data_IF_799138957700
#
_entry.id   IF_799138957700
#
_cell.length_a   1.000
_cell.length_b   1.000
_cell.length_c   1.000
_cell.angle_alpha   90.00
_cell.angle_beta   90.00
_cell.angle_gamma   90.00
#
_symmetry.space_group_name_H-M   'P 1'
#
loop_
_entity.id
_entity.type
_entity.pdbx_description
1 polymer ?
#
# COMPACT_ATOMS: atom_id res chain seq x y z
N UNK A 1 -10.93 -5.74 22.91
CA UNK A 1 -9.77 -6.16 22.01
C UNK A 1 -8.60 -5.76 23.14
N UNK A 2 -7.79 -6.45 22.63
CA UNK A 2 -6.25 -6.04 23.61
C UNK A 2 -5.14 -5.54 22.71
N UNK A 3 -4.35 -4.92 23.03
CA UNK A 3 -3.08 -4.34 21.97
C UNK A 3 -2.17 -5.72 22.04
N UNK A 4 -1.80 -6.04 21.06
CA UNK A 4 -0.29 -7.34 21.01
C UNK A 4 0.66 -6.35 20.96
N UNK A 5 1.36 -6.56 22.11
CA UNK A 5 2.81 -6.40 22.20
C UNK A 5 3.93 -6.65 20.97
N UNK A 6 4.80 -6.01 20.79
CA UNK A 6 5.94 -5.73 19.76
C UNK A 6 6.05 -7.39 20.04
N UNK A 7 6.91 -7.71 20.49
CA UNK A 7 7.42 -9.07 21.37
C UNK A 7 6.52 -10.23 20.93
N UNK A 8 5.21 -10.18 20.24
CA UNK A 8 4.45 -11.26 19.41
C UNK A 8 4.22 -11.05 18.19
N UNK A 9 4.76 -10.02 17.55
CA UNK A 9 4.23 -9.58 16.22
C UNK A 9 4.87 -10.91 15.38
N UNK A 10 5.93 -11.49 15.66
CA UNK A 10 6.41 -13.24 14.87
C UNK A 10 5.00 -13.73 14.58
N UNK A 11 4.94 -13.94 16.13
CA UNK A 11 3.67 -15.11 15.90
C UNK A 11 2.01 -14.63 15.01
N UNK A 12 1.99 -13.01 15.32
CA UNK A 12 0.93 -12.32 14.54
C UNK A 12 0.90 -12.75 12.96
N UNK A 13 2.59 -12.69 12.67
CA UNK A 13 2.98 -12.59 11.43
C UNK A 13 3.16 -14.60 10.28
N UNK A 14 3.29 -15.33 11.45
CA UNK A 14 2.89 -16.49 11.16
C UNK A 14 2.05 -17.09 11.33
N UNK A 15 0.87 -16.05 11.43
CA UNK A 15 -0.91 -16.39 11.10
C UNK A 15 -1.18 -16.15 10.48
N UNK A 16 -0.47 -15.24 9.84
CA UNK A 16 -1.53 -14.30 8.78
C UNK A 16 -1.32 -14.98 7.31
N UNK A 17 -2.28 -15.44 6.16
CA UNK A 17 -1.34 -16.25 5.08
C UNK A 17 -1.62 -14.96 4.09
N UNK A 18 -2.19 -14.11 3.75
CA UNK A 18 -1.77 -12.71 3.19
C UNK A 18 -2.63 -11.55 3.88
N UNK A 19 -2.19 -10.35 3.43
CA UNK A 19 -2.31 -9.27 4.20
C UNK A 19 -1.65 -8.14 2.96
N UNK A 20 -2.16 -6.78 3.06
CA UNK A 20 -1.54 -5.65 2.80
C UNK A 20 -0.51 -5.67 3.22
N UNK A 21 0.69 -5.55 2.04
CA UNK A 21 2.34 -4.33 2.26
C UNK A 21 2.33 -3.80 3.90
N UNK A 22 1.24 -3.11 4.09
CA UNK A 22 1.57 -1.98 5.78
C UNK A 22 1.46 -2.90 6.56
N UNK A 23 0.76 -3.95 6.33
CA UNK A 23 1.08 -5.14 7.86
C UNK A 23 1.98 -5.68 8.17
N UNK A 24 2.75 -6.25 7.35
CA UNK A 24 4.06 -6.42 7.76
C UNK A 24 4.91 -5.37 7.61
N UNK A 25 4.79 -4.15 7.26
CA UNK A 25 5.56 -3.26 7.77
C UNK A 25 5.84 -2.53 8.96
N UNK A 26 4.11 -2.85 9.97
CA UNK A 26 4.00 -2.72 10.91
C UNK A 26 4.96 -3.52 12.27
N UNK A 27 4.50 -5.45 11.39
CA UNK A 27 4.76 -5.76 12.18
C UNK A 27 6.11 -6.20 11.91
N UNK A 28 7.34 -5.90 11.34
CA UNK A 28 8.50 -5.37 11.16
C UNK A 28 9.08 -4.51 11.89
N UNK A 29 8.12 -3.50 12.02
CA UNK A 29 8.54 -1.78 13.13
C UNK A 29 9.34 -1.00 11.90
N UNK A 30 8.82 -1.39 10.94
CA UNK A 30 9.81 -0.36 9.71
C UNK A 30 8.52 0.73 9.87
N UNK A 31 7.58 1.10 10.01
CA UNK A 31 6.55 1.98 10.20
C UNK A 31 5.73 2.12 12.10
N UNK A 32 5.41 2.84 12.06
CA UNK A 32 4.97 3.23 13.80
C UNK A 32 2.99 2.70 13.30
N UNK A 33 2.79 1.49 13.87
CA UNK A 33 1.13 0.64 14.20
C UNK A 33 1.13 -0.07 15.03
N UNK A 34 0.02 -0.01 15.25
CA UNK A 34 -0.76 -1.19 16.61
C UNK A 34 -1.73 -2.36 15.81
N UNK A 35 -1.44 -3.28 16.69
CA UNK A 35 -2.09 -4.30 16.23
C UNK A 35 -3.00 -4.61 17.02
N UNK A 36 -4.17 -5.24 17.21
CA UNK A 36 -5.15 -5.14 18.21
C UNK A 36 -5.81 -7.08 17.83
N UNK A 37 -6.07 -7.43 18.63
CA UNK A 37 -6.63 -9.49 18.65
C UNK A 37 -8.01 -9.08 19.76
N UNK A 38 -9.31 -10.23 19.29
CA UNK A 38 -9.74 -9.90 20.08
C UNK A 38 -9.61 -11.31 20.99
N UNK A 39 -8.94 -11.94 21.28
CA UNK A 39 -8.61 -13.18 22.28
C UNK A 39 -7.03 -13.46 22.33
N UNK A 40 -6.51 -14.57 22.81
CA UNK A 40 -5.47 -14.89 23.25
C UNK A 40 -5.01 -15.98 21.99
N UNK A 41 -6.10 -16.56 21.08
CA UNK A 41 -5.95 -17.49 20.00
C UNK A 41 -5.44 -16.66 19.03
N UNK A 42 -5.55 -15.41 18.79
CA UNK A 42 -5.66 -14.37 17.46
C UNK A 42 -6.24 -14.99 16.51
N UNK A 43 -7.77 -14.81 16.39
CA UNK A 43 -8.72 -15.49 15.61
C UNK A 43 -9.35 -14.05 14.77
N UNK A 44 -9.66 -13.33 15.38
CA UNK A 44 -9.53 -11.52 14.89
C UNK A 44 -8.71 -11.00 15.04
N UNK A 45 -7.55 -10.21 13.97
CA UNK A 45 -7.15 -9.10 14.42
C UNK A 45 -7.54 -7.63 13.21
N UNK A 46 -6.94 -6.98 13.93
CA UNK A 46 -7.19 -5.56 13.67
C UNK A 46 -5.66 -4.87 13.82
N UNK A 47 -5.45 -4.19 12.21
CA UNK A 47 -4.38 -3.35 12.11
C UNK A 47 -4.35 -1.76 11.63
N UNK A 48 -3.73 -1.28 12.23
CA UNK A 48 -4.08 0.10 12.29
C UNK A 48 -2.45 0.68 12.29
N UNK A 49 -2.36 1.53 11.15
CA UNK A 49 -1.18 2.49 11.14
C UNK A 49 -1.54 4.13 11.78
N UNK A 50 -0.16 4.59 12.41
CA UNK A 50 -0.62 5.89 12.56
C UNK A 50 -1.79 6.89 11.96
N UNK A 51 -1.28 6.87 10.47
CA UNK A 51 -1.96 7.59 9.45
C UNK A 51 -3.45 7.46 9.38
N UNK A 52 -4.48 6.38 9.95
CA UNK A 52 -5.91 5.70 9.57
C UNK A 52 -5.74 5.01 9.08
N UNK A 53 -4.68 4.21 8.72
CA UNK A 53 -5.31 2.78 7.82
C UNK A 53 -5.13 1.75 8.62
N UNK A 54 -5.85 0.69 8.11
CA UNK A 54 -6.61 -0.40 8.90
C UNK A 54 -6.72 -1.39 8.28
N UNK A 55 -6.67 -2.90 8.73
CA UNK A 55 -6.90 -4.23 8.31
C UNK A 55 -7.64 -5.04 9.26
N UNK A 56 -8.61 -5.73 8.78
CA UNK A 56 -8.77 -6.60 9.27
C UNK A 56 -8.91 -7.98 8.91
N UNK A 57 -8.67 -8.77 9.58
CA UNK A 57 -8.18 -10.24 9.33
C UNK A 57 -8.66 -11.28 10.20
N UNK A 58 -8.91 -12.69 9.70
CA UNK A 58 -9.40 -13.70 10.85
C UNK A 58 -10.98 -13.65 10.54
N UNK A 59 -11.60 -14.34 11.84
CA UNK A 59 -12.86 -14.18 11.89
C UNK A 59 -13.92 -13.11 12.21
N UNK A 60 -14.68 -13.62 11.02
CA UNK A 60 -15.41 -11.78 11.28
C UNK A 60 -17.00 -12.00 11.57
N UNK A 61 -17.23 -13.25 12.64
CA UNK A 61 -17.71 -12.95 13.35
C UNK A 61 -17.75 -12.11 14.71
N UNK A 62 -16.65 -11.48 14.99
CA UNK A 62 -15.90 -10.89 16.30
C UNK A 62 -16.20 -10.07 16.69
N UNK A 63 -17.62 -9.49 17.81
CA UNK A 63 -18.38 -8.92 17.25
C UNK A 63 -17.16 -7.00 18.52
N UNK A 64 -16.14 -7.89 19.14
CA UNK A 64 -15.05 -6.64 19.04
C UNK A 64 -14.10 -6.48 18.78
N UNK A 65 -13.85 -6.55 17.32
CA UNK A 65 -13.72 -6.15 16.05
C UNK A 65 -14.66 -4.66 15.74
N UNK A 66 -15.73 -5.39 15.33
CA UNK A 66 -16.50 -3.99 14.72
C UNK A 66 -17.25 -3.02 15.62
N UNK A 67 -16.69 -3.34 16.98
CA UNK A 67 -17.14 -2.11 17.85
C UNK A 67 -16.09 -1.43 17.99
N UNK A 68 -14.76 -2.01 18.03
CA UNK A 68 -13.49 -1.16 18.56
C UNK A 68 -13.36 -0.27 16.54
N UNK A 69 -13.91 -1.28 15.58
CA UNK A 69 -13.90 -0.16 14.22
C UNK A 69 -14.80 0.73 14.12
N UNK A 70 -15.78 0.63 14.67
CA UNK A 70 -16.60 1.85 14.87
C UNK A 70 -16.38 3.01 15.58
N UNK A 71 -15.45 2.56 17.24
CA UNK A 71 -15.20 3.59 17.43
C UNK A 71 -14.32 4.24 17.14
N UNK A 72 -13.31 3.62 16.27
CA UNK A 72 -12.05 4.22 15.71
C UNK A 72 -12.74 5.45 14.26
N UNK A 73 -13.63 4.85 13.67
CA UNK A 73 -14.36 5.80 12.85
C UNK A 73 -15.22 6.86 13.60
N UNK A 74 -15.80 6.62 14.77
CA UNK A 74 -16.27 7.92 15.05
C UNK A 74 -15.20 8.87 15.53
N UNK A 75 -14.27 8.19 16.47
CA UNK A 75 -12.96 9.29 16.29
C UNK A 75 -12.39 10.24 14.94
N UNK A 76 -12.22 8.90 14.38
CA UNK A 76 -11.87 9.91 12.78
C UNK A 76 -12.80 10.84 11.96
N UNK A 77 -14.39 11.08 12.46
CA UNK A 77 -15.10 11.44 12.08
C UNK A 77 -14.98 12.89 13.57
N UNK A 78 -14.79 12.82 14.33
CA UNK A 78 -14.86 14.19 15.62
C UNK A 78 -13.76 14.81 15.11
N UNK A 79 -12.42 13.98 14.51
CA UNK A 79 -11.11 14.56 14.59
C UNK A 79 -10.67 15.32 13.23
N UNK A 80 -11.52 14.96 12.49
CA UNK A 80 -11.56 14.83 11.26
C UNK A 80 -10.35 14.87 10.94
N UNK A 81 -10.00 13.17 10.95
CA UNK A 81 -9.12 12.06 10.49
C UNK A 81 -9.20 11.35 9.46
N UNK A 82 -8.08 10.68 8.60
CA UNK A 82 -8.37 9.59 8.26
C UNK A 82 -8.99 8.37 8.33
N UNK A 83 -9.68 7.47 7.66
CA UNK A 83 -10.75 6.48 8.29
C UNK A 83 -10.17 5.48 6.80
N UNK A 84 -9.43 4.65 6.26
CA UNK A 84 -9.60 3.94 5.26
C UNK A 84 -9.76 2.36 5.41
N UNK A 85 -10.05 2.01 5.48
CA UNK A 85 -9.97 0.45 5.64
C UNK A 85 -10.28 -0.51 4.99
N UNK A 86 -9.06 -1.68 4.67
CA UNK A 86 -9.16 -2.69 4.09
C UNK A 86 -9.54 -4.36 4.43
N UNK A 87 -10.07 -4.69 3.19
CA UNK A 87 -10.74 -5.96 3.85
C UNK A 87 -10.85 -7.02 2.81
N UNK A 88 -10.11 -8.25 2.77
CA UNK A 88 -9.84 -9.44 1.60
C UNK A 88 -10.73 -10.03 2.12
N UNK A 89 -11.67 -10.22 2.58
CA UNK A 89 -12.81 -11.29 3.17
C UNK A 89 -13.84 -10.66 3.05
N UNK A 90 -15.24 -11.50 2.24
CA UNK A 90 -16.21 -11.27 1.79
C UNK A 90 -17.42 -11.24 2.82
N UNK A 91 -17.08 -12.46 3.75
CA UNK A 91 -17.87 -12.12 5.18
C UNK A 91 -17.29 -10.62 6.25
N UNK A 92 -16.23 -9.87 6.14
CA UNK A 92 -15.69 -8.62 6.88
C UNK A 92 -16.50 -7.94 5.82
N UNK A 93 -16.72 -8.21 4.74
CA UNK A 93 -17.63 -6.81 3.62
C UNK A 93 -18.87 -7.08 4.38
N UNK A 94 -19.52 -7.93 4.38
CA UNK A 94 -20.49 -7.79 4.67
C UNK A 94 -21.19 -7.52 6.26
N UNK A 95 -20.03 -7.68 7.03
CA UNK A 95 -20.31 -7.54 8.77
C UNK A 95 -20.35 -5.69 8.16
N UNK A 96 -19.05 -5.01 8.11
CA UNK A 96 -18.85 -3.65 7.61
C UNK A 96 -20.09 -3.13 7.30
N UNK A 97 -20.69 -3.73 5.93
CA UNK A 97 -21.29 -3.02 5.39
C UNK A 97 -22.61 -3.17 6.27
N UNK A 98 -23.33 -3.90 6.85
CA UNK A 98 -24.27 -4.33 7.72
C UNK A 98 -24.05 -2.86 9.15
N UNK A 99 -23.01 -2.97 9.90
CA UNK A 99 -22.87 -1.84 10.83
C UNK A 99 -22.27 -0.92 10.57
N UNK A 100 -21.44 -0.48 9.57
CA UNK A 100 -21.14 1.47 9.46
C UNK A 100 -21.34 1.73 7.80
N UNK A 101 -22.09 0.93 6.87
CA UNK A 101 -22.69 1.64 5.46
C UNK A 101 -22.96 3.29 5.72
N UNK A 102 -23.73 3.78 7.06
CA UNK A 102 -23.80 5.31 6.82
C UNK A 102 -22.98 6.37 6.89
N UNK A 103 -22.18 5.78 7.35
CA UNK A 103 -20.34 6.30 7.62
C UNK A 103 -19.49 5.66 6.95
N UNK A 104 -20.01 5.41 5.93
CA UNK A 104 -18.54 4.81 4.83
C UNK A 104 -18.89 4.99 3.53
N UNK A 105 -18.01 5.29 2.68
CA UNK A 105 -18.11 4.55 1.25
C UNK A 105 -17.51 3.44 0.84
N UNK A 106 -17.59 2.54 0.12
CA UNK A 106 -16.99 1.02 -0.55
C UNK A 106 -16.19 1.57 -1.90
N UNK A 107 -15.02 1.23 -2.07
CA UNK A 107 -14.41 1.07 -3.44
C UNK A 107 -14.07 -0.27 -3.77
N UNK A 108 -13.67 -0.71 -5.14
CA UNK A 108 -13.06 -2.06 -5.07
C UNK A 108 -11.65 -1.92 -5.89
N UNK A 109 -10.41 -2.76 -5.26
CA UNK A 109 -9.28 -2.85 -5.76
C UNK A 109 -9.09 -4.22 -6.13
N UNK A 110 -8.12 -4.12 -7.31
CA UNK A 110 -7.45 -5.56 -7.55
C UNK A 110 -6.02 -5.18 -6.86
N UNK A 111 -5.49 -6.58 -6.51
CA UNK A 111 -4.18 -6.72 -5.82
C UNK A 111 -3.47 -8.16 -6.82
N UNK A 112 -2.88 -8.00 -7.09
CA UNK A 112 -2.35 -8.96 -8.02
C UNK A 112 -0.73 -10.37 -7.29
N UNK A 113 -0.58 -11.08 -7.95
CA UNK A 113 0.19 -12.01 -8.05
C UNK A 113 1.22 -11.55 -9.10
N UNK A 114 2.51 -11.11 -8.31
CA UNK A 114 3.98 -11.26 -8.95
C UNK A 114 4.41 -12.31 -9.70
N UNK A 115 4.88 -12.54 -11.11
CA UNK A 115 5.53 -13.65 -11.91
C UNK A 115 6.68 -13.39 -12.33
N UNK A 116 7.49 -13.77 -11.52
CA UNK A 116 9.11 -13.41 -11.83
C UNK A 116 9.29 -13.91 -13.30
N UNK A 117 8.96 -14.88 -14.07
CA UNK A 117 9.05 -15.64 -15.81
C UNK A 117 8.37 -14.60 -16.06
N UNK A 118 7.32 -14.48 -16.24
CA UNK A 118 6.46 -13.41 -16.98
C UNK A 118 7.13 -12.14 -16.92
N UNK A 119 7.54 -11.61 -15.76
CA UNK A 119 8.64 -10.51 -16.31
C UNK A 119 9.83 -10.45 -16.93
N UNK A 120 10.98 -11.50 -16.44
CA UNK A 120 12.12 -11.80 -17.23
C UNK A 120 11.53 -12.12 -18.48
N UNK A 121 10.50 -12.79 -19.38
CA UNK A 121 10.05 -12.77 -20.77
C UNK A 121 9.63 -11.58 -20.74
N UNK A 122 9.10 -10.53 -20.64
CA UNK A 122 8.39 -9.59 -21.41
C UNK A 122 9.34 -8.85 -22.66
N UNK A 123 8.68 -8.11 -22.96
CA UNK A 123 9.45 -6.82 -24.33
C UNK A 123 9.87 -5.83 -23.29
N UNK A 124 11.63 -5.97 -23.35
CA UNK A 124 11.76 -4.76 -22.59
C UNK A 124 11.66 -3.17 -22.97
N UNK A 125 11.25 -2.45 -22.21
CA UNK A 125 11.36 -1.30 -23.01
C UNK A 125 13.21 -0.84 -23.50
N UNK A 126 12.58 -0.13 -25.00
CA UNK A 126 14.19 0.63 -25.20
C UNK A 126 14.39 1.67 -24.23
N UNK A 127 15.46 1.93 -24.07
CA UNK A 127 16.14 3.40 -23.43
C UNK A 127 15.78 4.28 -23.77
N UNK A 128 14.68 4.80 -22.43
CA UNK A 128 14.21 6.29 -23.10
C UNK A 128 15.43 7.45 -22.71
N UNK A 129 15.40 8.14 -23.58
CA UNK A 129 16.14 9.43 -23.25
C UNK A 129 15.79 10.50 -22.27
N UNK A 130 15.79 9.85 -21.03
CA UNK A 130 15.53 10.51 -19.59
C UNK A 130 16.28 10.19 -18.89
N UNK A 131 16.75 11.04 -18.01
CA UNK A 131 17.47 10.63 -16.91
C UNK A 131 16.86 9.48 -15.44
N UNK A 132 17.11 8.59 -15.28
CA UNK A 132 16.49 7.99 -14.14
C UNK A 132 17.43 7.57 -13.33
N UNK A 133 17.25 8.48 -12.11
CA UNK A 133 17.76 8.35 -10.39
C UNK A 133 17.19 8.61 -9.26
N UNK A 134 17.84 7.51 -8.85
CA UNK A 134 17.10 7.21 -7.14
C UNK A 134 16.73 8.29 -6.34
N UNK A 135 15.56 8.23 -5.39
CA UNK A 135 15.22 9.02 -5.02
C UNK A 135 16.13 9.53 -3.76
N UNK A 136 16.44 10.82 -3.32
CA UNK A 136 17.12 11.24 -2.07
C UNK A 136 16.08 12.51 -1.59
N UNK A 137 16.91 13.02 -0.57
CA UNK A 137 16.44 14.26 -0.15
C UNK A 137 16.13 15.64 -1.28
N UNK A 138 16.91 15.59 -2.24
CA UNK A 138 16.91 16.44 -3.09
C UNK A 138 15.93 16.77 -4.15
N UNK A 139 15.42 15.52 -4.53
CA UNK A 139 14.10 15.01 -5.62
C UNK A 139 12.96 15.10 -4.63
N UNK A 140 12.53 14.75 -3.60
CA UNK A 140 11.70 14.74 -2.97
C UNK A 140 11.72 16.34 -2.76
N UNK A 141 12.39 17.68 -2.39
CA UNK A 141 12.37 18.62 -2.48
C UNK A 141 11.51 19.63 -4.00
N UNK A 142 11.95 18.69 -4.95
CA UNK A 142 11.42 19.05 -6.08
C UNK A 142 10.17 18.32 -6.85
N UNK A 143 9.72 17.21 -6.02
CA UNK A 143 9.26 15.72 -6.55
C UNK A 143 8.10 16.47 -7.27
N UNK A 144 7.36 15.73 -8.26
CA UNK A 144 6.26 15.75 -9.09
C UNK A 144 4.78 15.36 -7.66
N UNK A 145 4.83 14.34 -7.32
CA UNK A 145 3.39 14.78 -6.12
C UNK A 145 4.40 13.85 -4.69
N UNK A 146 5.18 13.00 -4.88
CA UNK A 146 5.71 12.21 -3.91
C UNK A 146 6.40 13.59 -2.56
N UNK A 147 5.94 13.96 -1.76
CA UNK A 147 6.54 15.21 -1.18
C UNK A 147 6.34 14.78 0.52
N UNK A 148 7.06 15.62 1.36
CA UNK A 148 7.31 15.36 2.92
C UNK A 148 6.16 15.29 3.30
N UNK A 149 5.09 15.55 2.85
CA UNK A 149 4.04 15.64 3.45
C UNK A 149 3.69 13.91 3.47
N UNK A 150 3.54 13.29 1.94
CA UNK A 150 3.46 11.77 1.48
C UNK A 150 4.24 11.06 2.54
N UNK A 151 5.49 11.32 2.63
CA UNK A 151 6.10 10.45 3.66
C UNK A 151 5.90 10.66 4.61
N UNK A 152 5.38 11.48 5.78
CA UNK A 152 5.07 12.05 6.77
C UNK A 152 3.97 11.07 7.04
N UNK A 153 3.05 10.87 6.10
CA UNK A 153 1.44 10.38 6.11
C UNK A 153 2.00 8.71 6.33
N UNK A 154 2.59 8.24 5.29
CA UNK A 154 2.68 6.59 4.94
C UNK A 154 3.94 5.89 5.61
N UNK A 155 5.13 7.25 6.01
CA UNK A 155 6.17 6.34 6.87
C UNK A 155 6.48 6.81 8.29
N UNK A 156 5.81 7.89 8.34
CA UNK A 156 5.72 8.60 9.56
C UNK A 156 6.80 10.08 9.59
N UNK A 157 8.33 9.87 8.94
CA UNK A 157 9.16 10.77 8.35
C UNK A 157 9.32 10.71 6.82
N UNK A 158 10.05 11.66 6.27
CA UNK A 158 10.91 11.62 4.85
C UNK A 158 12.40 10.97 5.24
N UNK A 159 12.65 10.95 6.44
CA UNK A 159 13.86 10.30 6.91
C UNK A 159 13.69 8.78 7.11
N UNK A 160 12.37 8.12 7.99
CA UNK A 160 12.46 6.77 7.98
C UNK A 160 12.09 6.27 6.42
N UNK A 161 11.48 7.20 5.73
CA UNK A 161 11.29 6.17 3.94
C UNK A 161 12.80 6.35 3.03
N UNK A 162 14.14 7.42 3.37
CA UNK A 162 14.93 7.79 2.95
C UNK A 162 15.78 6.26 3.50
N UNK A 163 15.62 6.03 5.07
CA UNK A 163 16.86 5.08 5.25
C UNK A 163 15.95 3.54 4.82
N UNK A 164 14.88 3.12 4.98
CA UNK A 164 14.16 1.85 4.58
C UNK A 164 13.12 1.68 3.71
N UNK A 165 12.99 2.60 3.23
CA UNK A 165 12.33 2.64 1.62
C UNK A 165 12.90 3.16 0.23
N UNK A 166 12.70 3.00 -0.85
CA UNK A 166 13.28 3.42 -1.95
C UNK A 166 12.57 3.78 -3.21
N UNK A 167 12.93 5.07 -3.65
CA UNK A 167 12.17 5.25 -5.11
C UNK A 167 12.55 5.79 -6.26
N UNK A 168 12.59 5.50 -7.36
CA UNK A 168 13.21 6.38 -8.77
C UNK A 168 12.71 7.43 -9.29
N UNK A 169 13.05 8.73 -9.21
CA UNK A 169 12.32 9.55 -10.80
C UNK A 169 12.81 9.60 -11.54
N UNK A 170 12.23 9.88 -12.71
CA UNK A 170 12.53 10.45 -14.49
C UNK A 170 12.62 11.89 -14.57
N UNK A 171 13.57 12.20 -14.92
CA UNK A 171 13.84 13.59 -15.35
C UNK A 171 13.88 14.20 -16.92
N UNK A 172 13.43 15.21 -16.80
CA UNK A 172 13.32 15.77 -18.46
C UNK A 172 14.30 16.82 -18.22
N UNK A 173 15.60 17.58 -18.69
CA UNK A 173 15.98 18.15 -17.61
C UNK A 173 16.19 18.56 -16.58
N UNK A 174 15.81 19.90 -16.01
CA UNK A 174 15.81 20.00 -14.30
C UNK A 174 14.58 19.62 -13.94
N UNK A 175 13.57 18.73 -14.68
CA UNK A 175 11.69 18.81 -14.39
C UNK A 175 11.67 17.28 -13.90
N UNK A 176 11.52 16.83 -13.05
CA UNK A 176 10.99 15.28 -12.41
C UNK A 176 9.69 15.03 -13.38
N UNK A 177 9.39 14.31 -13.89
CA UNK A 177 8.33 13.81 -15.17
C UNK A 177 7.39 12.75 -14.70
N UNK A 178 8.08 11.81 -14.08
CA UNK A 178 7.61 10.65 -13.45
C UNK A 178 8.36 10.00 -11.88
N UNK A 179 7.64 9.42 -11.29
CA UNK A 179 8.13 8.97 -9.99
C UNK A 179 7.41 7.22 -10.24
N UNK A 180 8.46 6.52 -8.76
CA UNK A 180 7.75 5.22 -8.38
C UNK A 180 8.48 5.56 -6.99
N UNK A 181 7.78 5.05 -6.34
CA UNK A 181 8.25 4.87 -4.66
C UNK A 181 7.67 3.61 -4.27
N UNK A 182 8.28 3.11 -3.22
CA UNK A 182 7.90 2.60 -2.07
C UNK A 182 6.72 3.08 -1.29
N UNK A 183 5.61 2.94 -1.67
CA UNK A 183 4.12 3.75 -0.75
C UNK A 183 4.70 2.82 1.24
N UNK A 184 4.83 1.36 0.79
CA UNK A 184 5.06 0.76 2.26
C UNK A 184 5.80 -0.35 1.60
N UNK A 185 6.95 -1.06 2.80
CA UNK A 185 7.85 -1.35 2.18
C UNK A 185 8.31 -2.42 3.93
N UNK A 186 8.29 -3.77 3.59
CA UNK A 186 8.73 -4.67 4.89
C UNK A 186 9.87 -5.39 3.92
N UNK A 187 10.57 -6.52 4.63
CA UNK A 187 12.04 -7.17 4.53
C UNK A 187 11.74 -7.67 3.00
N UNK A 188 10.14 -8.49 3.00
CA UNK A 188 9.74 -9.81 1.80
C UNK A 188 8.85 -8.71 0.81
N UNK A 189 8.64 -7.85 1.12
CA UNK A 189 7.58 -7.35 0.30
C UNK A 189 7.85 -5.67 0.02
N UNK A 190 7.83 -5.20 -1.26
CA UNK A 190 7.56 -3.78 -1.64
C UNK A 190 6.59 -3.51 -2.43
N UNK A 191 5.59 -2.82 -1.66
CA UNK A 191 4.46 -1.53 -3.11
C UNK A 191 4.31 -0.77 -3.46
N UNK A 192 4.42 -0.68 -4.52
CA UNK A 192 4.80 0.57 -5.41
C UNK A 192 3.59 1.30 -5.59
N UNK A 193 4.27 2.95 -5.47
CA UNK A 193 3.32 3.97 -6.02
C UNK A 193 3.93 4.68 -7.31
N UNK A 194 2.77 5.16 -8.23
CA UNK A 194 3.50 5.61 -9.79
C UNK A 194 2.43 7.01 -9.52
N UNK A 195 3.48 8.10 -10.25
CA UNK A 195 2.66 9.36 -10.83
C UNK A 195 3.64 9.63 -12.30
N UNK A 196 2.83 9.89 -12.87
CA UNK A 196 3.25 10.61 -14.17
C UNK A 196 2.81 12.01 -14.59
N UNK A 197 3.58 12.59 -14.99
CA UNK A 197 3.33 14.53 -15.54
C UNK A 197 2.41 14.01 -16.07
N UNK A 198 1.05 14.37 -16.56
CA UNK A 198 -0.13 14.36 -17.50
C UNK A 198 0.40 15.15 -18.84
N UNK A 199 1.17 15.95 -18.86
CA UNK A 199 1.70 16.24 -20.60
C UNK A 199 3.08 15.04 -20.86
N UNK A 200 3.20 13.69 -20.12
CA UNK A 200 4.17 13.09 -20.48
C UNK A 200 3.45 11.77 -20.37
N UNK A 201 1.85 11.54 -19.92
CA UNK A 201 1.66 10.36 -20.15
C UNK A 201 1.52 9.83 -21.74
N UNK A 202 1.29 8.32 -21.90
CA UNK A 202 1.14 7.70 -22.73
C UNK A 202 2.63 7.24 -23.84
N UNK A 203 3.96 7.74 -23.14
CA UNK A 203 4.95 7.30 -23.53
C UNK A 203 5.83 6.69 -23.04
N UNK A 204 5.03 5.42 -22.30
CA UNK A 204 5.93 4.88 -21.53
C UNK A 204 6.42 4.44 -20.35
N UNK A 205 6.63 6.52 -19.83
CA UNK A 205 7.26 6.43 -18.84
C UNK A 205 6.56 5.62 -17.48
N UNK A 206 5.94 5.05 -17.29
CA UNK A 206 5.34 4.24 -15.78
C UNK A 206 5.94 3.01 -15.90
N UNK A 207 5.68 2.68 -17.17
CA UNK A 207 6.10 0.86 -17.46
C UNK A 207 7.55 0.97 -17.06
N UNK A 208 8.29 2.16 -17.62
CA UNK A 208 9.76 2.02 -17.86
C UNK A 208 10.35 2.32 -16.49
N UNK A 209 9.95 3.24 -15.58
CA UNK A 209 10.19 3.68 -13.99
C UNK A 209 9.70 2.61 -13.26
N UNK A 210 8.64 1.44 -13.55
CA UNK A 210 8.40 0.84 -12.62
C UNK A 210 9.28 -0.50 -12.93
N UNK A 211 9.68 -0.65 -13.97
CA UNK A 211 11.02 -1.69 -14.69
C UNK A 211 12.16 -1.31 -13.15
N UNK A 212 12.61 -0.01 -13.32
CA UNK A 212 13.95 -0.04 -12.10
C UNK A 212 13.31 -0.57 -10.70
N UNK A 213 12.38 -0.09 -10.45
CA UNK A 213 11.56 -0.02 -9.12
C UNK A 213 11.71 -1.43 -8.72
N UNK A 214 11.10 -2.80 -10.01
CA UNK A 214 11.13 -3.90 -9.73
C UNK A 214 12.55 -4.85 -10.01
N UNK A 215 13.22 -4.19 -10.46
CA UNK A 215 14.29 -4.86 -10.89
C UNK A 215 15.05 -4.44 -9.23
N UNK A 216 15.15 -3.32 -8.89
CA UNK A 216 15.72 -2.96 -7.36
C UNK A 216 14.86 -4.12 -6.49
N UNK A 217 13.55 -4.06 -6.65
CA UNK A 217 13.54 -5.29 -5.57
C UNK A 217 13.91 -6.61 -6.03
N UNK A 218 14.07 -7.41 -7.03
CA UNK A 218 14.64 -8.68 -7.58
C UNK A 218 16.01 -8.71 -7.01
N UNK A 219 16.91 -7.44 -7.04
CA UNK A 219 18.44 -7.91 -6.94
C UNK A 219 17.99 -7.71 -5.06
N UNK A 220 17.19 -7.07 -4.47
CA UNK A 220 17.16 -7.24 -2.82
C UNK A 220 16.80 -8.37 -1.96
N UNK A 221 15.85 -9.49 -3.11
CA UNK A 221 15.23 -10.61 -2.65
C UNK A 221 14.07 -10.01 -2.06
N UNK A 222 13.16 -9.02 -2.23
CA UNK A 222 12.13 -8.23 -2.05
C UNK A 222 10.96 -8.65 -3.24
N UNK A 223 9.82 -9.26 -2.49
CA UNK A 223 9.32 -9.20 -3.79
C UNK A 223 7.85 -7.72 -4.20
N UNK A 224 7.91 -7.25 -5.04
CA UNK A 224 7.15 -6.40 -5.26
C UNK A 224 5.55 -6.55 -5.71
N UNK A 225 4.94 -5.66 -5.04
CA UNK A 225 3.55 -5.55 -5.16
C UNK A 225 2.79 -4.64 -5.63
N UNK A 226 1.47 -4.90 -6.22
CA UNK A 226 0.55 -3.97 -7.33
C UNK A 226 -0.74 -4.04 -6.75
N UNK A 227 -1.10 -2.98 -6.87
CA UNK A 227 -2.40 -2.69 -6.26
C UNK A 227 -2.73 -1.27 -7.02
N UNK A 228 -3.76 -2.38 -7.36
CA UNK A 228 -5.07 -0.31 -8.23
C UNK A 228 -6.57 -0.69 -7.69
N UNK A 229 -7.40 0.43 -8.07
CA UNK A 229 -8.48 0.58 -8.49
C UNK A 229 -8.86 0.24 -9.54
N UNK A 230 -10.04 -0.93 -9.43
CA UNK A 230 -10.67 -1.61 -10.89
C UNK A 230 -11.11 -0.77 -11.88
N UNK A 231 -11.07 0.34 -11.62
CA UNK A 231 -11.33 1.41 -12.58
C UNK A 231 -10.20 2.43 -13.42
N UNK A 232 -9.26 2.14 -12.24
CA UNK A 232 -7.74 2.42 -13.09
C UNK A 232 -7.22 1.65 -13.89
N UNK A 233 -8.05 1.24 -15.09
CA UNK A 233 -7.50 0.49 -16.35
C UNK A 233 -6.02 0.46 -16.68
N UNK A 234 -5.68 2.16 -16.82
CA UNK A 234 -4.33 2.38 -16.86
C UNK A 234 -2.73 1.89 -15.83
N UNK A 235 -3.29 1.95 -15.06
CA UNK A 235 -2.89 1.26 -13.89
C UNK A 235 -2.67 -0.47 -13.92
N UNK A 236 -3.87 -0.61 -14.35
CA UNK A 236 -3.83 -2.28 -14.25
C UNK A 236 -3.64 -2.62 -15.74
N UNK A 237 -3.36 -2.17 -17.03
CA UNK A 237 -2.57 -2.26 -17.99
C UNK A 237 -0.92 -2.56 -17.48
N UNK A 238 -0.29 -1.38 -17.00
CA UNK A 238 1.06 -1.37 -16.98
C UNK A 238 1.56 -2.29 -15.70
N UNK A 239 0.57 -2.58 -14.62
CA UNK A 239 1.27 -4.24 -13.74
C UNK A 239 1.02 -4.99 -14.57
N UNK A 240 -0.12 -5.82 -15.51
CA UNK A 240 -0.30 -6.92 -16.24
C UNK A 240 1.50 -7.29 -17.09
N UNK A 241 1.45 -5.87 -17.92
CA UNK A 241 2.49 -5.90 -18.74
C UNK A 241 3.92 -6.20 -18.13
N UNK A 242 4.35 -6.24 -17.05
CA UNK A 242 5.01 -5.85 -15.94
C UNK A 242 5.19 -7.15 -14.98
N UNK A 243 4.33 -8.57 -15.44
CA UNK A 243 4.61 -9.67 -14.88
C UNK A 243 3.11 -9.80 -13.58
N UNK A 244 2.30 -8.77 -13.45
CA UNK A 244 1.20 -8.66 -12.15
C UNK A 244 0.19 -9.84 -12.49
N UNK A 245 0.32 -10.49 -12.48
CA UNK A 245 -0.88 -11.66 -12.82
C UNK A 245 -1.95 -11.74 -11.62
N UNK A 246 -2.71 -12.46 -12.08
CA UNK A 246 -4.13 -12.94 -11.16
C UNK A 246 -4.48 -12.12 -10.23
N UNK A 247 -5.49 -10.86 -11.01
CA UNK A 247 -5.63 -9.83 -10.17
C UNK A 247 -7.05 -10.18 -9.63
N UNK A 248 -7.24 -10.18 -7.85
CA UNK A 248 -7.88 -10.75 -6.78
C UNK A 248 -8.52 -9.39 -6.27
N UNK A 249 -9.66 -8.98 -6.32
CA UNK A 249 -10.34 -8.57 -5.74
C UNK A 249 -10.21 -8.43 -4.54
N UNK A 250 -10.52 -6.76 -4.05
CA UNK A 250 -11.02 -7.05 -2.64
C UNK A 250 -11.30 -5.69 -2.68
N UNK A 251 -12.10 -5.67 -1.21
CA UNK A 251 -13.21 -3.69 -0.46
C UNK A 251 -11.61 -3.04 0.06
N UNK A 252 -12.28 -2.07 0.14
CA UNK A 252 -11.50 -0.62 0.70
C UNK A 252 -12.75 0.16 1.04
N UNK A 253 -12.88 0.56 2.54
CA UNK A 253 -14.27 1.85 3.14
C UNK A 253 -13.31 2.63 3.41
N UNK A 254 -13.68 4.07 3.07
CA UNK A 254 -13.24 4.83 3.58
C UNK A 254 -14.54 6.24 4.06
N UNK A 255 -14.03 7.10 4.66
CA UNK A 255 -15.43 8.04 5.63
C UNK A 255 -15.64 8.74 4.35
N UNK A 256 -17.31 8.52 4.75
CA UNK A 256 -17.79 9.26 3.25
C UNK A 256 -17.02 10.60 3.14
N UNK A 257 -17.11 11.22 4.10
CA UNK A 257 -16.59 12.99 4.13
C UNK A 257 -15.03 13.22 3.32
N UNK A 258 -14.14 11.90 2.63
CA UNK A 258 -13.13 11.88 2.18
C UNK A 258 -13.09 11.71 0.61
N UNK A 259 -14.09 12.43 0.04
CA UNK A 259 -13.98 12.64 -1.30
C UNK A 259 -13.56 13.89 -2.40
#
# INVERSE_FOLDING_TARGET
MFKVTTENYSIVKETIERAPTFVYSILEQVIEGAVYADNESLHSLLFQTKSGIYYVYGDSSSEQVISKLAALLQESIEQNKRFTLFSYSEDWNTKIEQRLNVYVNKLERYTFSFDKNAYNNREKHESLNYECIKIKQHQIDHCLEFNNQYYEEYWGSTSNFLENGFGFCLKHGDKIISEAVSIFKSQQFAEIDIVTDSNYRGLGLASFIAEKFIDDCLLNDIKPCWDCDIDNHGSYHVGAKLGFTNPVKYAVFYKSTDR
#
